data_IF_287279496945
#
_entry.id   IF_287279496945
#
_cell.length_a   1.000
_cell.length_b   1.000
_cell.length_c   1.000
_cell.angle_alpha   90.00
_cell.angle_beta   90.00
_cell.angle_gamma   90.00
#
_symmetry.space_group_name_H-M   'P 1'
#
loop_
_entity.id
_entity.type
_entity.pdbx_description
1 polymer ?
#
# COMPACT_ATOMS: atom_id res chain seq x y z
N UNK A 1 15.66 36.77 19.86
CA UNK A 1 14.76 36.21 18.95
C UNK A 1 14.81 35.26 18.70
N UNK A 2 14.07 34.50 19.44
CA UNK A 2 13.97 33.23 19.22
C UNK A 2 12.84 32.69 17.94
N UNK A 3 12.82 31.33 17.36
CA UNK A 3 12.51 30.68 15.92
C UNK A 3 11.00 30.77 16.70
N UNK A 4 10.26 31.38 15.67
CA UNK A 4 8.74 31.52 15.69
C UNK A 4 8.29 29.78 15.48
N UNK A 5 8.05 29.23 16.31
CA UNK A 5 7.04 28.20 16.46
C UNK A 5 5.22 28.01 16.14
N UNK A 6 5.24 28.77 14.69
CA UNK A 6 3.87 28.79 14.23
C UNK A 6 3.60 28.29 12.94
N UNK A 7 3.84 27.09 12.41
CA UNK A 7 3.46 26.79 11.50
C UNK A 7 2.57 25.06 12.06
N UNK A 8 1.51 25.17 12.58
CA UNK A 8 0.25 24.05 12.62
C UNK A 8 0.93 22.67 11.96
N UNK A 9 1.87 21.24 12.14
CA UNK A 9 2.08 20.56 10.77
C UNK A 9 0.65 19.79 10.25
N UNK A 10 0.73 19.22 9.28
CA UNK A 10 -0.84 19.06 9.03
C UNK A 10 -1.43 17.61 9.62
N UNK A 11 -0.49 17.09 10.40
CA UNK A 11 -0.53 15.80 10.32
C UNK A 11 -0.73 15.24 12.37
N UNK A 12 -1.14 16.55 12.67
CA UNK A 12 -1.93 16.57 14.30
C UNK A 12 -3.04 15.64 14.14
N UNK A 13 -3.37 14.80 14.32
CA UNK A 13 -4.48 13.86 15.03
C UNK A 13 -5.26 14.58 16.25
N UNK A 14 -6.24 14.91 15.73
CA UNK A 14 -6.81 15.46 16.99
C UNK A 14 -7.80 15.11 18.05
N UNK A 15 -7.33 13.84 18.10
CA UNK A 15 -7.70 12.42 18.89
C UNK A 15 -6.87 12.07 20.39
N UNK A 16 -7.31 12.28 21.57
CA UNK A 16 -6.44 10.91 22.18
C UNK A 16 -6.09 9.87 22.26
N UNK A 17 -4.55 9.48 22.06
CA UNK A 17 -4.17 7.76 21.94
C UNK A 17 -4.49 7.70 23.48
N UNK A 18 -5.00 6.21 23.64
CA UNK A 18 -5.39 5.45 24.91
C UNK A 18 -4.08 4.80 24.85
N UNK A 19 -3.54 5.28 26.42
CA UNK A 19 -2.19 4.99 26.85
C UNK A 19 -2.08 3.47 26.73
N UNK A 20 -2.06 2.82 25.89
CA UNK A 20 -1.46 1.27 25.43
C UNK A 20 -0.72 0.95 24.57
N UNK A 21 0.45 0.92 24.18
CA UNK A 21 1.34 0.72 23.16
C UNK A 21 1.22 -0.18 22.13
N UNK A 22 0.64 0.82 20.98
CA UNK A 22 0.33 -0.05 19.85
C UNK A 22 0.89 -1.13 18.93
N UNK A 23 1.01 -1.97 19.50
CA UNK A 23 1.27 -3.58 18.54
C UNK A 23 0.49 -4.22 17.92
N UNK A 24 0.30 -4.09 16.84
CA UNK A 24 -0.51 -5.06 16.11
C UNK A 24 0.34 -6.23 15.29
N UNK A 25 0.34 -7.36 15.11
CA UNK A 25 1.05 -8.16 14.30
C UNK A 25 2.47 -7.85 14.91
N UNK A 26 3.22 -7.62 15.83
CA UNK A 26 4.58 -7.00 15.60
C UNK A 26 5.11 -5.94 15.08
N UNK A 27 4.75 -4.69 14.83
CA UNK A 27 4.76 -3.63 14.01
C UNK A 27 4.03 -2.63 15.10
N UNK A 28 4.69 -2.00 15.25
CA UNK A 28 5.04 -1.01 16.44
C UNK A 28 4.29 0.58 16.06
N UNK A 29 3.22 0.91 16.30
CA UNK A 29 2.54 1.87 15.74
C UNK A 29 3.00 3.70 16.38
N UNK A 30 3.58 3.14 17.73
CA UNK A 30 3.82 4.28 19.08
C UNK A 30 4.98 4.79 18.18
N UNK A 31 6.30 3.72 18.02
CA UNK A 31 7.47 4.40 17.52
C UNK A 31 7.32 4.68 16.62
N UNK A 32 6.65 4.54 15.21
CA UNK A 32 6.76 4.71 13.67
C UNK A 32 6.05 6.67 14.04
N UNK A 33 4.98 6.65 14.90
CA UNK A 33 4.11 7.78 15.22
C UNK A 33 4.65 8.98 15.86
N UNK A 34 5.77 8.41 16.79
CA UNK A 34 6.76 9.06 17.46
C UNK A 34 7.71 9.65 16.81
N UNK A 35 8.38 8.91 16.43
CA UNK A 35 9.72 9.44 14.83
C UNK A 35 9.35 10.35 13.97
N UNK A 36 7.90 10.02 13.06
CA UNK A 36 7.33 10.86 12.10
C UNK A 36 7.18 12.55 13.18
N UNK A 37 6.94 12.40 14.04
CA UNK A 37 6.69 14.03 14.88
C UNK A 37 7.81 14.43 15.53
N UNK A 38 8.65 13.80 15.83
CA UNK A 38 9.56 14.20 16.45
C UNK A 38 10.95 14.68 15.71
N UNK A 39 11.25 13.48 14.52
CA UNK A 39 12.44 13.40 14.01
C UNK A 39 11.77 13.17 12.31
N UNK A 40 11.74 14.28 11.68
CA UNK A 40 10.45 13.84 10.17
C UNK A 40 11.91 13.19 9.21
N UNK A 41 13.40 13.16 9.30
CA UNK A 41 14.51 13.09 8.51
C UNK A 41 14.81 11.69 8.81
N UNK A 42 14.93 11.24 10.36
CA UNK A 42 14.75 9.79 10.24
C UNK A 42 13.76 9.00 10.22
N UNK A 43 12.35 9.61 10.34
CA UNK A 43 11.04 8.71 9.58
C UNK A 43 11.68 8.55 8.44
N UNK A 44 11.59 9.07 7.36
CA UNK A 44 11.97 9.04 6.02
C UNK A 44 13.36 8.26 5.73
N UNK A 45 13.93 8.23 6.47
CA UNK A 45 15.25 6.74 6.56
C UNK A 45 14.95 5.50 7.08
N UNK A 46 14.39 5.62 7.91
CA UNK A 46 13.44 4.53 8.53
C UNK A 46 12.64 3.93 7.53
N UNK A 47 12.15 4.52 6.70
CA UNK A 47 10.89 4.29 5.56
C UNK A 47 11.58 3.25 4.26
N UNK A 48 12.78 4.19 4.28
CA UNK A 48 13.20 3.80 3.08
C UNK A 48 14.09 2.89 3.39
N UNK A 49 14.54 2.14 4.42
CA UNK A 49 15.30 1.20 4.96
C UNK A 49 14.23 -0.03 4.79
N UNK A 50 12.97 0.14 5.65
CA UNK A 50 11.86 -0.44 5.94
C UNK A 50 11.71 -1.27 4.46
N UNK A 51 11.22 -0.60 3.40
CA UNK A 51 10.40 -0.47 2.27
C UNK A 51 11.88 -1.41 1.22
N UNK A 52 13.15 -1.17 1.58
CA UNK A 52 14.04 -1.52 0.25
C UNK A 52 14.14 -3.06 1.33
N UNK A 53 14.14 -3.62 2.90
CA UNK A 53 14.01 -4.85 3.00
C UNK A 53 13.21 -5.39 2.89
N UNK A 54 11.69 -4.83 2.66
CA UNK A 54 10.20 -5.80 2.31
C UNK A 54 10.76 -6.14 1.07
N UNK A 55 10.98 -5.04 -0.03
CA UNK A 55 11.44 -5.72 -1.66
C UNK A 55 12.36 -6.57 -1.49
N UNK A 56 13.71 -6.71 -0.97
CA UNK A 56 14.23 -7.53 -1.48
C UNK A 56 13.66 -8.47 -0.98
N UNK A 57 13.09 -8.71 0.18
CA UNK A 57 12.09 -10.39 0.43
C UNK A 57 11.86 -10.81 -0.72
N UNK A 58 11.59 -10.36 -1.72
CA UNK A 58 10.53 -10.79 -2.56
C UNK A 58 11.33 -10.89 -4.12
N UNK A 59 12.15 -11.50 -4.74
CA UNK A 59 12.92 -11.68 -5.39
C UNK A 59 12.20 -11.94 -6.93
N UNK A 60 12.43 -11.50 -7.61
CA UNK A 60 11.73 -11.44 -9.16
C UNK A 60 10.02 -10.61 -8.89
N UNK A 61 10.20 -9.70 -8.31
CA UNK A 61 8.95 -8.68 -8.01
C UNK A 61 9.06 -7.69 -7.50
N UNK A 62 10.55 -7.22 -7.27
CA UNK A 62 11.20 -5.80 -7.39
C UNK A 62 10.47 -4.70 -8.34
N UNK A 63 10.52 -4.46 -9.67
CA UNK A 63 9.96 -3.88 -10.07
C UNK A 63 8.69 -3.32 -9.72
N UNK A 64 7.68 -4.37 -10.15
CA UNK A 64 6.61 -4.24 -9.43
C UNK A 64 6.35 -3.50 -7.93
N UNK A 65 6.64 -3.96 -7.28
CA UNK A 65 6.44 -3.64 -5.51
C UNK A 65 7.31 -2.04 -5.28
N UNK A 66 8.18 -1.89 -6.08
CA UNK A 66 8.67 -0.32 -6.30
C UNK A 66 7.88 0.74 -7.22
N UNK A 67 6.96 -0.20 -8.26
CA UNK A 67 6.11 0.64 -8.78
C UNK A 67 4.86 1.19 -7.91
N UNK A 68 4.41 -0.35 -6.96
CA UNK A 68 3.67 -0.07 -6.51
C UNK A 68 3.80 1.10 -5.27
N UNK A 69 5.09 1.21 -4.87
CA UNK A 69 5.71 2.01 -3.84
C UNK A 69 5.39 3.37 -4.34
N UNK A 70 5.76 3.79 -5.90
CA UNK A 70 5.96 4.78 -6.02
C UNK A 70 4.35 5.46 -5.81
N UNK A 71 3.16 5.12 -6.40
CA UNK A 71 1.69 5.18 -6.88
C UNK A 71 1.39 4.90 -5.38
N UNK A 72 1.52 4.45 -4.49
CA UNK A 72 1.30 4.91 -2.81
C UNK A 72 2.13 6.02 -2.44
N UNK A 73 2.87 6.67 -2.72
CA UNK A 73 3.72 7.81 -2.24
C UNK A 73 3.09 8.94 -3.41
N UNK A 74 2.51 9.12 -4.44
CA UNK A 74 1.64 9.90 -5.07
C UNK A 74 0.58 10.18 -4.48
N UNK A 75 -0.32 8.99 -4.00
CA UNK A 75 -1.64 9.38 -3.71
C UNK A 75 -1.38 9.81 -1.98
N UNK A 76 -0.30 9.47 -1.37
CA UNK A 76 -0.14 10.04 0.43
C UNK A 76 0.02 11.75 -0.01
N UNK A 77 0.64 12.04 -1.26
CA UNK A 77 1.24 13.68 -1.37
C UNK A 77 0.11 13.99 -1.87
N UNK A 78 -0.94 13.75 -2.54
CA UNK A 78 -2.07 14.57 -3.35
C UNK A 78 -3.29 14.58 -2.49
N UNK A 79 -3.59 13.49 -1.93
CA UNK A 79 -4.70 13.19 -1.15
C UNK A 79 -5.08 14.60 -0.13
N UNK A 80 -4.26 14.73 0.46
CA UNK A 80 -4.51 16.41 1.15
C UNK A 80 -4.41 16.11 3.08
N UNK A 81 -4.86 14.76 3.09
CA UNK A 81 -4.92 14.73 4.47
C UNK A 81 -4.94 12.58 4.58
N UNK A 82 -4.33 11.79 5.58
CA UNK A 82 -4.19 10.89 5.92
C UNK A 82 -5.07 9.97 5.67
N UNK A 83 -6.45 10.43 6.21
CA UNK A 83 -7.75 9.38 5.61
C UNK A 83 -8.08 8.96 4.21
N UNK A 84 -8.37 10.89 3.71
CA UNK A 84 -8.48 10.76 2.02
C UNK A 84 -7.12 9.61 1.21
N UNK A 85 -5.98 9.78 1.75
CA UNK A 85 -4.61 9.27 1.00
C UNK A 85 -5.33 7.33 1.59
N UNK A 86 -5.69 6.80 2.07
CA UNK A 86 -6.07 5.59 2.74
C UNK A 86 -7.28 5.27 2.11
N UNK A 87 -8.54 6.24 1.50
CA UNK A 87 -9.10 5.91 0.41
C UNK A 87 -8.86 5.81 -1.08
N UNK A 88 -8.16 6.85 -1.18
CA UNK A 88 -7.04 6.42 -2.64
C UNK A 88 -6.83 5.21 -2.76
N UNK A 89 -6.19 4.99 -1.64
CA UNK A 89 -5.04 3.60 -1.74
C UNK A 89 -5.89 2.20 -2.06
N UNK A 90 -7.24 2.34 -1.08
CA UNK A 90 -8.27 1.05 -1.29
C UNK A 90 -8.47 1.47 -2.51
N UNK A 91 -9.00 2.49 -3.54
CA UNK A 91 -9.58 2.61 -4.66
C UNK A 91 -8.92 1.93 -5.72
N UNK A 92 -7.64 2.22 -5.33
CA UNK A 92 -6.43 1.33 -6.46
C UNK A 92 -6.39 -0.32 -6.53
N UNK A 93 -6.76 -0.89 -4.79
CA UNK A 93 -6.91 -1.80 -4.67
C UNK A 93 -8.29 -2.40 -5.17
N UNK A 94 -9.20 -2.40 -4.98
CA UNK A 94 -10.44 -2.49 -5.71
C UNK A 94 -10.21 -2.39 -7.37
N UNK A 95 -10.05 -1.22 -8.21
CA UNK A 95 -9.71 -1.51 -9.20
C UNK A 95 -9.07 -2.31 -9.70
N UNK A 96 -7.91 -2.89 -9.12
CA UNK A 96 -7.17 -4.20 -9.05
C UNK A 96 -7.76 -5.52 -9.65
N UNK A 97 -8.52 -5.70 -8.13
CA UNK A 97 -9.83 -6.41 -7.77
C UNK A 97 -10.63 -6.82 -9.10
N UNK A 98 -11.08 -5.89 -9.36
CA UNK A 98 -12.40 -5.67 -10.30
C UNK A 98 -11.19 -6.63 -11.84
N UNK A 99 -9.83 -5.71 -12.23
CA UNK A 99 -9.36 -6.26 -13.20
C UNK A 99 -9.25 -7.82 -13.24
N UNK A 100 -8.76 -8.55 -11.91
CA UNK A 100 -8.41 -9.53 -12.16
C UNK A 100 -9.53 -10.41 -12.40
N UNK A 101 -10.98 -10.15 -11.50
CA UNK A 101 -12.32 -10.90 -11.99
C UNK A 101 -12.67 -10.97 -13.24
N UNK A 102 -12.85 -10.16 -13.89
CA UNK A 102 -12.52 -9.86 -15.38
C UNK A 102 -11.32 -10.74 -16.14
N UNK A 103 -10.53 -10.76 -16.12
CA UNK A 103 -9.36 -11.35 -16.27
C UNK A 103 -9.44 -13.26 -16.31
N UNK A 104 -10.22 -13.35 -15.04
CA UNK A 104 -10.31 -14.59 -14.23
C UNK A 104 -11.72 -15.30 -15.71
N UNK A 105 -12.23 -14.68 -15.39
CA UNK A 105 -13.88 -14.52 -16.32
C UNK A 105 -13.47 -15.25 -17.30
N UNK A 106 -12.53 -13.89 -18.52
CA UNK A 106 -12.15 -14.22 -19.53
C UNK A 106 -11.25 -15.82 -20.30
N UNK A 107 -10.15 -15.78 -18.84
CA UNK A 107 -9.77 -17.34 -19.12
C UNK A 107 -10.30 -18.27 -19.10
N UNK A 108 -11.87 -18.28 -18.23
CA UNK A 108 -12.30 -19.62 -17.94
C UNK A 108 -13.35 -19.59 -19.13
N UNK A 109 -13.15 -19.02 -20.04
CA UNK A 109 -14.29 -19.10 -20.94
C UNK A 109 -13.49 -19.69 -22.40
N UNK A 110 -12.12 -19.66 -22.35
CA UNK A 110 -11.04 -19.64 -22.78
C UNK A 110 -10.74 -21.29 -23.06
N UNK A 111 -10.61 -21.34 -21.84
CA UNK A 111 -10.79 -22.73 -21.24
C UNK A 111 -12.36 -23.85 -21.44
N UNK A 112 -12.71 -23.28 -20.76
CA UNK A 112 -14.08 -24.58 -21.53
C UNK A 112 -13.81 -24.42 -23.25
N UNK A 113 -13.96 -23.29 -23.80
CA UNK A 113 -13.98 -23.21 -25.15
C UNK A 113 -12.97 -24.41 -25.59
N UNK A 114 -11.41 -24.29 -24.77
CA UNK A 114 -10.62 -25.54 -25.56
C UNK A 114 -11.20 -26.85 -24.65
N UNK A 115 -11.37 -26.80 -23.78
CA UNK A 115 -12.21 -27.97 -23.44
C UNK A 115 -13.62 -29.00 -24.50
N UNK A 116 -14.44 -27.71 -25.33
CA UNK A 116 -15.14 -28.51 -26.00
C UNK A 116 -14.64 -29.16 -27.32
N UNK A 117 -13.56 -28.27 -27.51
CA UNK A 117 -12.89 -28.70 -28.82
C UNK A 117 -12.42 -29.91 -28.11
N UNK A 118 -11.61 -29.91 -27.27
CA UNK A 118 -10.84 -31.41 -27.13
C UNK A 118 -11.47 -32.07 -27.10
N UNK A 119 -12.81 -32.52 -26.36
CA UNK A 119 -13.87 -33.12 -25.81
C UNK A 119 -14.52 -33.56 -27.91
N UNK A 120 -14.68 -32.52 -28.21
CA UNK A 120 -15.22 -33.11 -30.02
C UNK A 120 -14.88 -33.52 -30.56
N UNK A 121 -13.05 -33.28 -30.13
CA UNK A 121 -12.23 -34.11 -31.31
C UNK A 121 -11.34 -35.34 -30.81
N UNK A 122 -12.62 -35.98 -29.47
CA UNK A 122 -12.07 -37.66 -29.74
C UNK A 122 -12.50 -38.68 -30.62
N UNK A 123 -11.69 -39.17 -31.67
CA UNK A 123 -12.42 -39.92 -32.75
C UNK A 123 -13.09 -41.49 -31.77
N UNK A 124 -14.16 -42.19 -32.33
CA UNK A 124 -14.01 -43.34 -32.01
C UNK A 124 -13.61 -44.55 -32.22
#
# INVERSE_FOLDING_TARGET
MGPDCRRPSPFRCRAPCPAGGGRVGGFDFDYWKHLAEHDPVAFFQARDLALRQCIAMHPGQEGPLSALQSRIDTARVVAGSPVQACRDILDMMEERLILLSLKLVELQRETDSLRGLLQGTSPR
#
